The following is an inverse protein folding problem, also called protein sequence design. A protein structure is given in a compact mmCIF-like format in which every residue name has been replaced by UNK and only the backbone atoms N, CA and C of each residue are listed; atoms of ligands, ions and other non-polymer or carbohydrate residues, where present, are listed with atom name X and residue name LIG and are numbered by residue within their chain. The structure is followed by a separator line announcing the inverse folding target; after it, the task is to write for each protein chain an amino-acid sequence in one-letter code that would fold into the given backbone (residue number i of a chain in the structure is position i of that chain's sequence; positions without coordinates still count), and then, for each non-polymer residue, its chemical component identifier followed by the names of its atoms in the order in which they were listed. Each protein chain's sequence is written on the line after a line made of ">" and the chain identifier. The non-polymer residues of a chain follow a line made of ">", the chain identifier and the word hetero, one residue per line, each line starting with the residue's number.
data_IF_110190445256
#
_entry.id   IF_110190445256
#
_cell.length_a   1.000
_cell.length_b   1.000
_cell.length_c   1.000
_cell.angle_alpha   90.00
_cell.angle_beta   90.00
_cell.angle_gamma   90.00
#
_symmetry.space_group_name_H-M   'P 1'
#
loop_
_entity.id
_entity.type
_entity.pdbx_description
1 polymer ?
#
# COMPACT_ATOMS: atom_id res chain seq x y z
N UNK A 1 25.50 6.79 -11.41
CA UNK A 1 24.76 6.08 -12.48
C UNK A 1 24.06 6.75 -13.64
N UNK A 2 22.61 7.43 -13.59
CA UNK A 2 22.26 8.42 -14.24
C UNK A 2 23.20 9.54 -15.13
N UNK A 3 23.90 9.94 -14.34
CA UNK A 3 24.67 11.04 -14.27
C UNK A 3 25.58 10.77 -15.31
N UNK A 4 26.23 9.57 -14.87
CA UNK A 4 27.30 8.87 -15.61
C UNK A 4 27.04 8.37 -16.50
N UNK A 5 25.93 7.49 -17.27
CA UNK A 5 25.51 7.51 -18.72
C UNK A 5 24.52 7.92 -19.07
N UNK A 6 23.68 8.85 -18.77
CA UNK A 6 22.95 9.96 -19.63
C UNK A 6 24.12 10.46 -20.43
N UNK A 7 25.15 10.86 -20.14
CA UNK A 7 25.82 11.86 -21.65
C UNK A 7 26.23 10.38 -22.41
N UNK A 8 25.84 9.04 -22.30
CA UNK A 8 26.18 8.14 -23.55
C UNK A 8 25.08 7.72 -24.32
N UNK A 9 24.25 8.36 -23.80
CA UNK A 9 22.89 8.20 -24.38
C UNK A 9 21.96 6.93 -23.86
N UNK A 10 21.89 6.88 -22.51
CA UNK A 10 21.41 5.97 -21.79
C UNK A 10 20.06 6.33 -20.75
N UNK A 11 18.98 6.28 -21.38
CA UNK A 11 17.88 6.94 -20.35
C UNK A 11 17.37 5.96 -19.25
N UNK A 12 17.17 6.46 -18.23
CA UNK A 12 16.80 5.83 -17.18
C UNK A 12 15.24 6.31 -16.67
N UNK A 13 14.23 5.07 -16.13
CA UNK A 13 13.04 5.43 -16.00
C UNK A 13 12.53 4.79 -14.32
N UNK A 14 11.86 5.13 -13.54
CA UNK A 14 11.37 4.10 -12.25
C UNK A 14 9.66 3.85 -12.53
N UNK A 15 9.39 2.88 -12.82
CA UNK A 15 8.28 2.64 -12.53
C UNK A 15 7.29 2.54 -11.17
N UNK A 16 6.80 2.92 -10.97
CA UNK A 16 5.52 2.67 -9.84
C UNK A 16 4.53 1.77 -9.90
N UNK A 17 4.86 0.57 -9.13
CA UNK A 17 4.05 -0.57 -9.57
C UNK A 17 3.03 -0.27 -8.12
N UNK A 18 2.10 -1.23 -7.59
CA UNK A 18 1.67 -1.15 -6.23
C UNK A 18 2.59 -1.78 -5.43
N UNK A 19 2.42 -0.86 -4.31
CA UNK A 19 3.06 -0.91 -2.79
C UNK A 19 3.49 -1.94 -2.66
N UNK A 20 4.76 -2.66 -1.90
CA UNK A 20 4.66 -3.99 -1.60
C UNK A 20 4.61 -4.76 -0.13
N UNK A 21 4.40 -3.19 0.36
CA UNK A 21 4.47 -3.82 2.07
C UNK A 21 3.52 -2.19 2.13
N UNK A 22 2.22 -2.09 2.29
CA UNK A 22 1.15 -1.12 2.36
C UNK A 22 1.20 -1.09 3.79
N UNK A 23 1.29 -0.23 4.28
CA UNK A 23 1.08 0.47 5.83
C UNK A 23 2.22 -0.01 6.63
N UNK A 24 3.20 -0.17 5.61
CA UNK A 24 4.59 -0.40 5.92
C UNK A 24 5.24 1.38 5.73
N UNK A 25 6.30 2.03 7.11
CA UNK A 25 6.37 3.69 7.10
C UNK A 25 5.03 4.51 6.73
N UNK A 26 3.94 4.01 7.24
CA UNK A 26 2.71 4.36 7.17
C UNK A 26 1.71 4.73 5.71
N UNK A 27 2.62 4.54 4.88
CA UNK A 27 2.34 4.67 3.65
C UNK A 27 1.11 3.56 3.52
N UNK A 28 0.21 4.11 2.21
CA UNK A 28 -1.36 3.36 2.38
C UNK A 28 -0.94 2.69 0.69
N UNK A 29 -2.12 1.95 0.43
CA UNK A 29 -2.51 2.18 -0.61
C UNK A 29 -3.58 2.88 -1.69
N UNK A 30 -2.87 2.94 -2.87
CA UNK A 30 -3.72 4.37 -3.24
C UNK A 30 -5.15 3.45 -3.93
N UNK A 31 -5.98 4.52 -4.26
CA UNK A 31 -7.10 3.87 -4.81
C UNK A 31 -7.19 4.43 -6.51
N UNK A 32 -6.54 5.43 -6.58
CA UNK A 32 -6.50 6.30 -8.07
C UNK A 32 -5.23 6.35 -8.29
N UNK A 33 -5.29 6.78 -9.48
CA UNK A 33 -4.50 7.28 -10.73
C UNK A 33 -3.49 8.50 -9.66
N UNK A 34 -4.54 9.21 -9.48
CA UNK A 34 -4.20 10.66 -8.77
C UNK A 34 -3.49 10.39 -7.84
N UNK A 35 -3.39 9.43 -6.86
CA UNK A 35 -2.95 9.08 -5.73
C UNK A 35 -1.90 8.36 -5.68
N UNK A 36 -1.56 7.46 -7.05
CA UNK A 36 -0.52 6.67 -7.63
C UNK A 36 0.50 7.87 -7.55
N UNK A 37 0.13 8.94 -8.60
CA UNK A 37 1.09 9.79 -8.59
C UNK A 37 1.41 10.97 -7.73
N UNK A 38 0.45 11.19 -6.84
CA UNK A 38 0.75 11.60 -5.13
C UNK A 38 2.18 10.78 -4.58
N UNK A 39 1.97 9.89 -4.71
CA UNK A 39 2.72 8.66 -4.29
C UNK A 39 4.37 8.78 -4.80
N UNK A 40 4.29 9.12 -6.44
CA UNK A 40 5.57 9.61 -7.03
C UNK A 40 6.20 10.86 -7.02
N UNK A 41 5.22 11.83 -6.66
CA UNK A 41 5.70 13.33 -6.86
C UNK A 41 6.27 13.22 -4.94
N UNK A 42 5.97 12.68 -4.10
CA UNK A 42 6.86 12.35 -2.39
C UNK A 42 7.94 11.14 -2.55
N UNK A 43 8.30 10.25 -3.38
CA UNK A 43 9.24 9.52 -3.68
C UNK A 43 10.44 10.06 -4.16
N UNK A 44 9.83 10.99 -5.62
CA UNK A 44 10.46 11.91 -5.96
C UNK A 44 11.52 13.05 -4.76
N UNK A 45 10.24 13.21 -4.39
CA UNK A 45 10.82 14.77 -3.25
C UNK A 45 11.83 14.01 -2.30
N UNK A 46 11.47 12.97 -1.36
CA UNK A 46 12.57 12.62 -0.59
C UNK A 46 13.66 11.70 -1.12
N UNK A 47 13.80 11.26 -2.05
CA UNK A 47 14.54 10.70 -3.08
C UNK A 47 15.66 11.56 -3.50
N UNK A 48 15.54 12.86 -3.98
CA UNK A 48 15.95 13.74 -4.27
C UNK A 48 16.10 13.76 -5.84
N UNK A 49 15.22 12.29 -6.58
CA UNK A 49 15.36 11.89 -7.64
C UNK A 49 14.94 12.85 -8.73
N UNK A 50 15.92 12.74 -10.36
CA UNK A 50 15.90 13.63 -11.13
C UNK A 50 15.24 12.57 -12.18
N UNK A 51 15.30 11.18 -12.10
CA UNK A 51 14.83 10.22 -12.94
C UNK A 51 13.81 10.09 -13.42
N UNK A 52 13.04 10.09 -14.43
CA UNK A 52 11.88 9.96 -15.07
C UNK A 52 10.86 8.53 -14.31
N UNK A 53 9.84 9.47 -13.87
CA UNK A 53 8.66 8.19 -12.94
C UNK A 53 7.60 8.09 -13.64
N UNK A 54 7.22 6.99 -14.36
CA UNK A 54 6.39 6.02 -14.81
C UNK A 54 5.31 5.88 -13.80
N UNK A 55 3.63 6.02 -14.17
CA UNK A 55 2.61 5.06 -13.60
C UNK A 55 1.94 4.01 -14.08
N UNK A 56 2.16 2.69 -13.47
CA UNK A 56 1.56 1.44 -13.75
C UNK A 56 0.05 1.82 -13.45
N UNK A 57 -0.70 1.02 -14.38
CA UNK A 57 -2.06 1.48 -14.60
C UNK A 57 -2.25 0.74 -13.27
N UNK A 58 -4.03 1.40 -12.80
CA UNK A 58 -4.47 0.77 -11.45
C UNK A 58 -4.95 -0.68 -11.53
N UNK A 59 -5.08 -1.29 -12.54
CA UNK A 59 -4.78 -2.93 -12.93
C UNK A 59 -3.59 -3.66 -12.74
N UNK A 60 -2.45 -3.01 -12.71
CA UNK A 60 -1.04 -2.90 -12.46
C UNK A 60 -0.45 -3.78 -13.54
N UNK A 61 -0.80 -3.17 -14.98
CA UNK A 61 -0.66 -4.37 -16.36
C UNK A 61 0.86 -4.46 -16.80
N UNK A 62 1.85 -3.64 -16.16
CA UNK A 62 3.00 -3.99 -15.75
C UNK A 62 3.67 -4.59 -14.85
N UNK A 63 2.95 -4.65 -13.50
CA UNK A 63 3.38 -5.21 -12.86
C UNK A 63 3.10 -6.77 -13.01
N UNK A 64 2.20 -7.01 -13.50
CA UNK A 64 1.59 -8.28 -14.02
C UNK A 64 2.52 -9.04 -15.35
N UNK A 65 2.81 -7.84 -16.05
CA UNK A 65 3.87 -8.15 -17.25
C UNK A 65 5.12 -8.88 -17.23
N UNK A 66 5.60 -8.21 -15.57
CA UNK A 66 6.85 -8.56 -15.18
C UNK A 66 6.72 -9.55 -14.25
N UNK A 67 6.24 -10.28 -14.12
CA UNK A 67 6.03 -11.60 -13.33
C UNK A 67 5.88 -10.91 -11.70
N UNK A 68 5.20 -10.11 -11.69
CA UNK A 68 4.99 -9.71 -10.26
C UNK A 68 6.11 -9.13 -9.33
N UNK A 69 7.33 -9.38 -9.86
CA UNK A 69 8.57 -8.97 -9.05
C UNK A 69 8.19 -7.22 -8.50
N UNK A 70 8.62 -7.55 -7.18
CA UNK A 70 8.39 -5.98 -6.48
C UNK A 70 9.68 -4.58 -6.89
N UNK A 71 10.82 -5.55 -7.03
CA UNK A 71 12.11 -4.77 -7.48
C UNK A 71 12.64 -5.03 -8.29
N UNK A 72 12.19 -5.11 -9.66
CA UNK A 72 12.81 -5.67 -10.88
C UNK A 72 13.46 -4.70 -11.77
N UNK A 73 14.06 -5.28 -12.28
CA UNK A 73 15.26 -4.05 -13.55
C UNK A 73 15.51 -4.40 -14.72
N UNK A 74 15.28 -3.74 -15.94
CA UNK A 74 15.70 -4.06 -17.29
C UNK A 74 16.11 -3.52 -17.86
N UNK A 75 17.39 -3.77 -18.57
CA UNK A 75 18.30 -2.94 -19.79
C UNK A 75 17.73 -3.40 -20.94
N UNK A 76 17.04 -2.28 -21.94
CA UNK A 76 16.51 -2.46 -23.35
C UNK A 76 17.32 -1.55 -23.91
N UNK A 77 17.01 -2.17 -25.24
CA UNK A 77 18.56 -1.78 -26.34
C UNK A 77 17.72 -0.52 -27.22
N UNK A 78 17.89 -0.04 -28.08
CA UNK A 78 17.58 0.86 -28.74
C UNK A 78 16.81 0.08 -30.14
N UNK A 79 16.57 -1.22 -30.74
CA UNK A 79 16.28 -2.32 -30.90
C UNK A 79 14.28 -2.38 -30.18
N UNK A 80 14.02 -1.78 -28.80
CA UNK A 80 13.71 -2.26 -27.75
C UNK A 80 13.36 -3.62 -27.77
N UNK A 81 14.29 -4.07 -27.52
CA UNK A 81 14.66 -5.89 -27.42
C UNK A 81 15.55 -5.95 -25.58
N UNK A 82 15.09 -6.59 -24.82
CA UNK A 82 15.28 -6.57 -23.78
C UNK A 82 16.61 -7.50 -23.95
N UNK A 83 17.65 -7.07 -23.30
CA UNK A 83 19.16 -7.56 -23.11
C UNK A 83 19.74 -7.98 -22.10
N UNK A 84 18.73 -7.32 -20.76
CA UNK A 84 19.12 -7.47 -19.68
C UNK A 84 17.68 -7.85 -19.04
N UNK A 85 18.01 -8.84 -17.62
CA UNK A 85 16.62 -8.20 -16.82
C UNK A 85 17.01 -9.29 -15.62
N UNK A 86 16.57 -8.27 -14.45
CA UNK A 86 16.89 -8.93 -13.06
C UNK A 86 15.48 -9.04 -12.16
N UNK A 87 14.96 -10.01 -11.42
CA UNK A 87 13.76 -9.83 -10.77
C UNK A 87 14.28 -9.02 -9.55
N UNK A 88 15.33 -8.67 -8.99
CA UNK A 88 15.83 -7.96 -7.89
C UNK A 88 16.57 -6.64 -8.99
N UNK A 89 16.57 -5.81 -8.92
CA UNK A 89 17.91 -4.56 -8.74
C UNK A 89 18.87 -4.60 -7.86
N UNK A 90 20.24 -4.79 -8.90
CA UNK A 90 21.53 -4.62 -8.56
C UNK A 90 22.59 -3.41 -9.50
N UNK A 91 22.49 -2.82 -8.19
CA UNK A 91 23.61 -2.14 -9.25
C UNK A 91 24.71 -1.76 -9.44
N UNK A 92 25.33 -2.47 -9.07
CA UNK A 92 27.16 -3.05 -9.58
C UNK A 92 26.82 -4.10 -10.82
N UNK A 93 25.95 -4.63 -10.90
CA UNK A 93 25.96 -5.53 -12.07
C UNK A 93 25.14 -4.63 -13.47
N UNK A 94 24.29 -3.77 -12.79
CA UNK A 94 23.78 -3.06 -13.98
C UNK A 94 24.57 -2.19 -14.73
N UNK A 95 25.64 -1.57 -13.85
CA UNK A 95 26.95 -0.74 -14.21
C UNK A 95 27.68 -1.84 -15.65
N UNK A 96 28.22 -3.01 -15.00
CA UNK A 96 28.81 -3.65 -15.96
C UNK A 96 27.90 -4.12 -17.05
N UNK A 97 26.61 -4.11 -16.77
CA UNK A 97 26.02 -4.25 -18.08
C UNK A 97 26.19 -2.79 -19.18
N UNK A 98 26.02 -1.45 -18.52
CA UNK A 98 25.74 -0.47 -19.36
C UNK A 98 27.53 -0.24 -19.47
N UNK A 99 28.81 -0.21 -19.28
CA UNK A 99 29.78 -0.53 -19.50
C UNK A 99 30.18 -0.95 -20.62
N UNK A 100 29.17 -2.80 -20.98
CA UNK A 100 30.06 -3.66 -21.53
C UNK A 100 29.21 -3.01 -22.83
N UNK A 101 27.70 -2.51 -22.84
CA UNK A 101 27.04 -2.08 -24.21
C UNK A 101 27.76 -0.47 -24.49
N UNK A 102 27.72 0.92 -23.72
CA UNK A 102 28.04 1.81 -24.05
C UNK A 102 29.20 2.05 -23.59
N UNK A 103 30.46 1.55 -23.06
CA UNK A 103 31.40 1.35 -22.87
C UNK A 103 31.66 2.04 -21.23
N UNK A 104 32.69 2.21 -20.78
CA UNK A 104 33.41 2.95 -19.18
C UNK A 104 33.50 3.72 -19.15
N UNK A 105 32.76 4.43 -17.63
CA UNK A 105 32.70 5.55 -16.89
C UNK A 105 34.00 6.05 -16.13
N UNK A 106 35.37 7.02 -16.65
CA UNK A 106 36.00 7.18 -15.95
C UNK A 106 36.19 7.67 -14.85
N UNK A 107 35.25 8.30 -14.39
CA UNK A 107 34.85 9.05 -13.19
C UNK A 107 33.50 8.86 -12.90
N UNK A 108 33.49 7.86 -11.86
CA UNK A 108 32.22 7.51 -11.52
C UNK A 108 31.38 8.58 -10.42
N UNK A 109 30.09 8.53 -10.49
CA UNK A 109 29.52 9.75 -9.77
C UNK A 109 29.32 8.83 -8.58
N UNK A 110 29.63 9.24 -7.09
CA UNK A 110 29.67 9.05 -5.82
C UNK A 110 28.54 9.76 -5.20
N UNK A 111 27.79 8.88 -4.04
CA UNK A 111 27.12 9.32 -3.57
C UNK A 111 26.51 10.67 -2.60
N UNK A 112 28.47 10.50 -2.29
CA UNK A 112 28.45 11.84 -1.46
C UNK A 112 28.72 13.30 -2.85
N UNK A 113 28.54 12.95 -4.02
CA UNK A 113 28.62 13.82 -5.22
C UNK A 113 27.14 14.39 -5.50
N UNK A 114 26.44 13.41 -4.69
CA UNK A 114 24.79 14.31 -4.96
C UNK A 114 24.34 14.95 -3.73
N UNK A 115 23.45 16.15 -4.11
CA UNK A 115 22.89 17.07 -3.34
C UNK A 115 21.76 16.17 -2.84
N UNK A 116 21.60 15.01 -2.00
CA UNK A 116 20.41 14.21 -1.70
C UNK A 116 19.37 14.73 -0.83
N UNK A 117 18.41 14.99 -0.50
CA UNK A 117 17.67 15.89 0.59
C UNK A 117 17.85 15.21 1.59
N UNK A 118 17.31 15.98 2.82
CA UNK A 118 17.33 15.00 4.15
C UNK A 118 15.82 14.93 4.21
N UNK A 119 16.14 13.54 4.91
CA UNK A 119 14.86 13.04 5.28
C UNK A 119 14.15 13.27 6.36
N UNK A 120 12.87 14.20 5.75
CA UNK A 120 12.14 14.55 6.89
C UNK A 120 10.90 13.90 7.22
N UNK A 121 10.21 12.99 8.14
CA UNK A 121 9.51 12.61 8.73
C UNK A 121 8.07 13.37 8.05
N UNK A 122 7.25 12.24 7.75
CA UNK A 122 5.55 12.62 7.57
C UNK A 122 5.12 12.99 8.48
N UNK A 123 4.34 14.26 8.26
CA UNK A 123 4.35 15.04 8.96
C UNK A 123 3.16 14.45 9.99
N UNK A 124 2.28 13.59 9.43
CA UNK A 124 0.56 12.75 9.64
C UNK A 124 1.15 11.15 9.90
N UNK A 125 1.32 10.77 10.65
CA UNK A 125 1.76 9.36 10.58
C UNK A 125 1.01 9.07 12.36
N UNK A 126 0.56 7.32 12.10
CA UNK A 126 0.47 7.17 13.47
C UNK A 126 1.46 7.04 14.57
N UNK A 127 1.22 7.27 15.85
CA UNK A 127 2.31 7.23 16.95
C UNK A 127 1.99 6.57 18.25
N UNK A 128 0.84 5.62 17.64
CA UNK A 128 0.75 4.63 19.01
C UNK A 128 0.20 4.97 20.07
N UNK A 129 -0.65 5.84 19.96
CA UNK A 129 -2.28 6.45 21.11
C UNK A 129 -3.13 5.15 21.04
N UNK A 130 -3.62 4.92 19.95
CA UNK A 130 -4.74 3.49 19.61
C UNK A 130 -3.98 2.36 19.45
N UNK A 131 -3.73 1.54 20.90
CA UNK A 131 -3.08 0.38 20.45
C UNK A 131 -3.95 -0.56 19.37
N UNK A 132 -2.77 -1.41 18.59
CA UNK A 132 -2.69 -2.05 17.46
C UNK A 132 -3.59 -2.95 17.82
N UNK A 133 -4.20 -3.71 17.02
CA UNK A 133 -5.02 -5.22 17.28
C UNK A 133 -4.39 -6.42 17.21
N UNK A 134 -3.79 -7.14 17.59
CA UNK A 134 -3.16 -8.79 17.79
C UNK A 134 -3.95 -9.34 16.53
N UNK A 135 -3.61 -9.22 15.69
CA UNK A 135 -4.38 -9.98 14.07
C UNK A 135 -3.71 -11.79 13.97
N UNK A 136 -4.55 -12.48 14.01
CA UNK A 136 -3.86 -13.69 13.67
C UNK A 136 -2.96 -13.89 12.57
N UNK A 137 -1.68 -15.05 12.68
CA UNK A 137 -0.78 -15.35 12.02
C UNK A 137 -1.35 -15.99 10.34
N UNK A 138 -0.64 -15.40 9.55
CA UNK A 138 -1.38 -16.15 8.12
C UNK A 138 -2.42 -15.38 7.66
N UNK A 139 -2.87 -14.10 8.20
CA UNK A 139 -3.58 -13.31 7.41
C UNK A 139 -3.31 -12.99 6.21
N UNK A 140 -3.80 -12.86 5.16
CA UNK A 140 -4.05 -12.47 3.60
C UNK A 140 -4.99 -11.44 3.04
N UNK A 141 -3.90 -10.35 2.77
CA UNK A 141 -5.29 -9.49 2.07
C UNK A 141 -6.36 -9.77 1.32
N UNK A 142 -7.24 -9.26 1.23
CA UNK A 142 -9.01 -9.48 -0.13
C UNK A 142 -8.95 -8.32 -0.74
N UNK A 143 -9.49 -8.25 -1.89
CA UNK A 143 -9.97 -7.42 -2.80
C UNK A 143 -10.64 -6.41 -2.14
N UNK A 144 -10.56 -5.10 -1.70
CA UNK A 144 -11.09 -3.75 -1.56
C UNK A 144 -11.19 -2.96 -2.28
N UNK A 145 -12.29 -2.39 -3.22
CA UNK A 145 -12.34 -1.40 -3.84
C UNK A 145 -13.13 -0.34 -3.28
N UNK A 146 -12.63 1.16 -3.19
CA UNK A 146 -13.70 2.13 -3.42
C UNK A 146 -15.01 2.61 -3.88
N UNK A 147 -16.04 2.72 -3.28
CA UNK A 147 -17.20 3.17 -4.29
C UNK A 147 -16.72 4.66 -4.57
N UNK A 148 -16.23 4.89 -5.18
CA UNK A 148 -15.21 6.18 -6.04
C UNK A 148 -17.44 7.40 -5.60
N UNK A 149 -17.93 7.17 -6.48
CA UNK A 149 -19.43 8.19 -6.70
C UNK A 149 -19.91 8.38 -5.13
N UNK A 150 -19.69 7.60 -4.36
CA UNK A 150 -20.33 7.68 -3.00
C UNK A 150 -19.68 8.86 -1.94
N UNK A 151 -18.64 9.50 -2.46
CA UNK A 151 -18.02 10.41 -1.79
C UNK A 151 -17.66 11.74 -2.53
N UNK A 152 -18.27 12.77 -2.02
CA UNK A 152 -17.19 13.87 -2.47
C UNK A 152 -15.73 14.33 -2.39
N UNK A 153 -15.58 13.94 -1.19
CA UNK A 153 -14.32 14.14 0.00
C UNK A 153 -12.96 13.21 -0.95
N UNK A 154 -12.10 13.23 -0.90
CA UNK A 154 -11.00 12.65 -1.65
C UNK A 154 -11.32 10.90 -0.48
N UNK A 155 -10.48 9.78 -0.81
CA UNK A 155 -10.39 8.39 0.16
C UNK A 155 -9.14 8.99 1.23
N UNK A 156 -9.39 9.89 2.56
CA UNK A 156 -8.86 10.19 3.22
C UNK A 156 -8.11 9.20 4.38
N UNK A 157 -9.36 7.75 3.77
CA UNK A 157 -9.20 6.72 4.89
C UNK A 157 -9.08 5.56 3.53
N UNK A 158 -8.23 4.95 3.81
CA UNK A 158 -7.99 3.42 2.81
C UNK A 158 -8.03 2.67 4.20
N UNK A 159 -8.84 1.54 3.84
CA UNK A 159 -9.56 0.55 4.20
C UNK A 159 -8.93 -0.50 3.87
N UNK A 160 -8.29 -1.64 4.55
CA UNK A 160 -7.84 -2.84 4.62
C UNK A 160 -8.41 -3.77 5.25
N UNK A 161 -8.64 -5.02 4.47
CA UNK A 161 -8.82 -6.48 4.75
C UNK A 161 -8.47 -6.98 4.57
N UNK A 162 -8.05 -8.21 5.71
CA UNK A 162 -7.64 -9.72 5.56
C UNK A 162 -8.35 -10.48 6.36
N UNK A 163 -8.14 -11.42 5.52
CA UNK A 163 -9.06 -13.08 6.18
C UNK A 163 -7.41 -13.92 6.33
N UNK A 164 -8.04 -14.89 7.52
CA UNK A 164 -7.52 -16.18 7.76
C UNK A 164 -7.80 -17.32 6.51
N UNK A 165 -7.05 -18.10 6.69
CA UNK A 165 -6.60 -19.06 5.30
C UNK A 165 -8.32 -19.67 5.55
N UNK A 166 -8.46 -19.97 6.55
CA UNK A 166 -9.67 -20.87 6.65
C UNK A 166 -11.05 -19.94 5.91
N UNK A 167 -11.28 -18.79 6.59
CA UNK A 167 -11.73 -18.08 5.84
C UNK A 167 -12.18 -18.10 4.02
N UNK A 168 -10.56 -18.16 3.51
CA UNK A 168 -10.76 -18.62 2.01
C UNK A 168 -11.32 -20.04 1.55
N UNK A 169 -11.37 -20.81 2.58
CA UNK A 169 -10.82 -21.86 2.46
C UNK A 169 -12.30 -22.16 2.54
N UNK A 170 -12.96 -22.13 3.30
CA UNK A 170 -14.17 -22.88 3.83
C UNK A 170 -15.33 -21.81 3.92
N UNK A 171 -15.16 -20.58 3.98
CA UNK A 171 -16.18 -19.74 4.24
C UNK A 171 -16.44 -18.99 5.73
N UNK A 172 -15.37 -19.78 6.73
CA UNK A 172 -15.78 -19.16 7.98
C UNK A 172 -14.09 -19.00 8.28
N UNK A 173 -13.74 -18.15 9.60
CA UNK A 173 -12.82 -17.25 9.36
C UNK A 173 -13.04 -16.17 10.31
N UNK A 174 -11.99 -15.97 10.70
CA UNK A 174 -11.70 -14.16 11.07
C UNK A 174 -11.19 -12.99 9.95
N UNK A 175 -11.60 -12.32 10.18
CA UNK A 175 -11.60 -11.15 8.79
C UNK A 175 -10.95 -9.56 9.69
N UNK A 176 -9.89 -9.10 9.17
CA UNK A 176 -9.75 -7.90 10.03
C UNK A 176 -10.46 -7.07 9.26
N UNK A 177 -10.12 -6.27 10.05
CA UNK A 177 -10.43 -4.55 9.26
C UNK A 177 -9.65 -3.50 9.62
N UNK A 178 -8.68 -2.29 8.80
CA UNK A 178 -7.50 -1.74 9.06
C UNK A 178 -8.26 -0.52 8.38
N UNK A 179 -8.54 0.37 9.20
CA UNK A 179 -8.81 2.15 8.54
C UNK A 179 -7.67 3.01 8.88
N UNK A 180 -6.88 3.38 8.03
CA UNK A 180 -5.85 3.80 7.57
C UNK A 180 -5.66 5.34 6.88
N UNK A 181 -5.59 6.19 7.76
CA UNK A 181 -5.26 7.22 6.97
C UNK A 181 -4.25 7.34 6.10
N UNK A 182 -4.00 8.10 5.08
CA UNK A 182 -3.55 8.38 3.98
C UNK A 182 -2.54 10.09 4.36
N UNK A 183 -1.43 9.41 4.82
CA UNK A 183 -0.54 10.51 5.24
C UNK A 183 -0.21 11.83 4.45
N UNK A 184 -0.54 11.39 2.80
CA UNK A 184 0.00 12.39 1.70
C UNK A 184 -1.21 13.55 1.99
N UNK A 185 -2.47 13.08 2.70
CA UNK A 185 -3.72 14.21 2.06
C UNK A 185 -3.21 14.96 3.60
N UNK A 186 -2.05 14.58 4.62
CA UNK A 186 -2.15 15.38 5.63
C UNK A 186 -3.34 15.65 7.02
N UNK A 187 -4.14 14.16 7.19
CA UNK A 187 -5.26 14.77 7.71
C UNK A 187 -5.54 13.83 8.91
N UNK A 188 -6.02 14.14 10.28
CA UNK A 188 -6.04 13.23 11.06
C UNK A 188 -7.51 12.85 11.45
N UNK A 189 -7.52 11.83 12.61
CA UNK A 189 -9.11 11.73 13.40
C UNK A 189 -9.28 12.97 14.04
N UNK A 190 -10.90 13.56 14.20
CA UNK A 190 -10.68 14.49 15.18
C UNK A 190 -11.41 13.57 16.26
N UNK A 191 -10.92 13.79 17.14
CA UNK A 191 -11.41 13.26 18.58
C UNK A 191 -12.21 14.10 19.96
N UNK A 192 -12.45 15.47 19.43
CA UNK A 192 -13.28 16.20 19.71
C UNK A 192 -14.57 16.13 19.35
N UNK A 193 -15.01 15.42 18.00
CA UNK A 193 -15.99 15.14 17.26
C UNK A 193 -16.57 13.13 17.34
N UNK A 194 -17.62 12.55 17.05
CA UNK A 194 -17.81 12.00 17.49
C UNK A 194 -17.28 10.40 16.45
N UNK A 195 -16.59 9.47 17.34
CA UNK A 195 -15.90 8.88 16.82
C UNK A 195 -15.84 8.12 15.38
N UNK A 196 -15.10 7.84 14.64
CA UNK A 196 -15.12 6.75 13.80
C UNK A 196 -16.60 5.66 13.55
N UNK A 197 -17.39 5.60 13.03
CA UNK A 197 -18.00 4.62 12.35
C UNK A 197 -18.15 3.41 11.62
N UNK A 198 -17.88 2.54 11.35
CA UNK A 198 -18.55 1.36 10.05
C UNK A 198 -19.59 0.72 10.26
N UNK A 199 -20.30 0.64 9.22
CA UNK A 199 -21.54 0.01 9.01
C UNK A 199 -21.48 -1.26 7.81
N UNK A 200 -21.50 -2.59 8.06
CA UNK A 200 -21.27 -3.88 6.89
C UNK A 200 -22.70 -4.24 6.37
N UNK A 201 -23.20 -4.09 5.46
CA UNK A 201 -24.00 -4.86 4.60
C UNK A 201 -23.82 -5.97 3.64
N UNK A 202 -23.81 -7.33 4.32
CA UNK A 202 -23.71 -8.63 4.04
C UNK A 202 -24.75 -9.37 2.93
N UNK A 203 -24.63 -9.82 1.74
CA UNK A 203 -25.36 -10.89 1.47
C UNK A 203 -25.92 -11.81 1.78
N UNK A 204 -27.22 -12.42 1.20
CA UNK A 204 -27.78 -13.60 2.16
C UNK A 204 -26.93 -14.77 2.11
N UNK A 205 -26.61 -15.62 3.01
CA UNK A 205 -25.99 -16.73 3.03
C UNK A 205 -24.17 -16.37 4.11
N UNK A 206 -24.34 -15.05 3.85
CA UNK A 206 -22.77 -13.98 4.65
C UNK A 206 -23.23 -13.52 5.95
N UNK A 207 -22.94 -14.26 7.11
CA UNK A 207 -22.91 -13.65 8.53
C UNK A 207 -21.86 -12.86 8.90
N UNK A 208 -22.08 -11.78 9.26
CA UNK A 208 -20.83 -11.33 10.34
C UNK A 208 -20.93 -10.29 11.20
N UNK A 209 -20.12 -10.71 12.35
CA UNK A 209 -20.02 -10.15 13.78
C UNK A 209 -18.95 -9.82 14.13
N UNK A 210 -19.16 -8.17 14.38
CA UNK A 210 -20.19 -7.58 14.20
C UNK A 210 -20.37 -6.67 13.11
N UNK A 211 -21.39 -6.52 12.68
CA UNK A 211 -21.78 -5.76 11.53
C UNK A 211 -21.82 -4.26 11.84
N UNK A 212 -21.49 -3.69 12.88
CA UNK A 212 -21.42 -1.99 13.35
C UNK A 212 -20.22 -2.40 14.64
N UNK A 213 -19.13 -1.45 13.81
CA UNK A 213 -18.46 -0.97 14.96
C UNK A 213 -18.02 0.77 15.36
N UNK A 214 -17.32 0.53 16.18
CA UNK A 214 -17.10 2.39 16.77
C UNK A 214 -15.37 2.18 16.55
N UNK A 215 -15.17 3.19 16.00
CA UNK A 215 -13.26 3.13 16.17
C UNK A 215 -12.58 3.57 18.07
N UNK A 216 -11.78 3.63 18.12
CA UNK A 216 -11.47 3.93 19.29
C UNK A 216 -11.59 5.87 19.33
N UNK A 217 -11.65 6.26 20.58
CA UNK A 217 -11.89 7.90 20.61
C UNK A 217 -10.51 7.83 22.25
N UNK A 218 -9.37 7.51 21.33
CA UNK A 218 -8.39 8.40 22.88
C UNK A 218 -8.88 10.26 23.37
N UNK A 219 -8.31 10.23 24.61
CA UNK A 219 -8.13 11.61 25.16
C UNK A 219 -7.68 12.95 24.31
N UNK A 220 -6.60 12.16 23.54
CA UNK A 220 -5.82 13.12 22.64
C UNK A 220 -6.67 13.76 21.16
N UNK A 221 -6.72 14.85 21.35
CA UNK A 221 -7.67 16.28 20.24
C UNK A 221 -7.45 15.26 18.90
N UNK A 222 -6.30 14.78 18.53
CA UNK A 222 -6.40 14.28 17.14
C UNK A 222 -4.74 13.21 17.26
N UNK A 223 -5.23 12.30 16.23
CA UNK A 223 -4.18 11.36 15.94
C UNK A 223 -4.48 10.78 14.48
N UNK A 224 -3.63 10.11 14.22
CA UNK A 224 -3.71 9.75 12.86
C UNK A 224 -3.15 7.79 12.78
N UNK A 225 -3.85 7.30 14.01
CA UNK A 225 -3.36 5.65 14.29
C UNK A 225 -4.18 5.10 13.56
N UNK A 226 -4.16 4.12 13.22
CA UNK A 226 -5.42 3.51 12.66
C UNK A 226 -6.48 2.57 13.88
N UNK A 227 -7.65 2.48 12.46
CA UNK A 227 -8.84 2.57 13.39
C UNK A 227 -8.87 1.06 13.22
N UNK A 228 -8.90 -0.22 14.33
CA UNK A 228 -8.74 -1.69 13.56
C UNK A 228 -9.48 -2.22 14.44
N UNK A 229 -10.48 -3.60 13.70
CA UNK A 229 -11.14 -4.83 14.10
C UNK A 229 -11.11 -5.88 14.16
N UNK A 230 -11.00 -6.77 14.57
CA UNK A 230 -11.29 -8.33 14.28
C UNK A 230 -13.21 -8.84 14.60
N UNK A 231 -13.42 -9.50 13.28
CA UNK A 231 -14.69 -9.89 12.92
C UNK A 231 -15.31 -11.50 12.83
N UNK A 232 -15.55 -11.94 13.28
CA UNK A 232 -16.32 -13.62 12.86
C UNK A 232 -16.83 -13.55 11.58
N UNK A 233 -16.53 -14.05 10.44
CA UNK A 233 -17.37 -14.58 9.30
C UNK A 233 -17.97 -15.75 8.93
N UNK A 234 -18.70 -16.17 8.62
CA UNK A 234 -19.39 -17.42 8.43
C UNK A 234 -20.41 -17.10 7.18
N UNK A 235 -19.69 -17.57 5.54
CA UNK A 235 -20.83 -17.93 4.66
C UNK A 235 -21.02 -19.35 4.49
N UNK A 236 -22.03 -19.40 3.62
CA UNK A 236 -22.02 -21.00 3.30
C UNK A 236 -21.33 -21.15 1.84
N UNK A 237 -20.80 -20.42 1.44
CA UNK A 237 -19.77 -20.29 0.49
C UNK A 237 -18.62 -19.47 0.23
N UNK A 238 -17.44 -20.00 -0.07
CA UNK A 238 -16.17 -18.79 -0.27
C UNK A 238 -16.72 -17.89 -1.42
N UNK A 239 -15.69 -16.53 -1.22
CA UNK A 239 -15.88 -15.76 -2.63
C UNK A 239 -16.85 -14.58 -2.45
N UNK A 240 -17.70 -14.75 -1.43
CA UNK A 240 -18.83 -13.82 -1.46
C UNK A 240 -18.39 -11.96 -1.61
N UNK A 241 -19.43 -11.80 -1.99
CA UNK A 241 -18.60 -9.82 -1.54
C UNK A 241 -19.85 -9.21 -0.39
N UNK A 242 -19.50 -8.59 0.02
CA UNK A 242 -20.24 -7.64 1.23
C UNK A 242 -19.78 -6.06 1.08
N UNK A 243 -20.18 -4.96 1.32
CA UNK A 243 -19.66 -4.05 1.16
C UNK A 243 -19.63 -3.24 2.83
N UNK A 244 -18.88 -2.18 2.58
CA UNK A 244 -18.57 -1.36 4.00
C UNK A 244 -18.60 0.30 3.91
N UNK A 245 -19.67 0.52 4.50
CA UNK A 245 -19.61 1.96 4.91
C UNK A 245 -18.71 2.26 5.86
N UNK A 246 -18.36 3.80 6.15
CA UNK A 246 -17.13 4.35 7.12
C UNK A 246 -17.96 6.19 6.96
N UNK A 247 -17.80 5.99 8.21
CA UNK A 247 -18.20 7.30 8.63
C UNK A 247 -17.35 8.16 9.94
N UNK A 248 -16.64 9.22 9.46
CA UNK A 248 -15.62 9.95 10.03
C UNK A 248 -15.72 11.66 10.05
N UNK A 249 -14.93 12.02 10.90
CA UNK A 249 -14.46 13.53 10.08
C UNK A 249 -13.37 13.30 10.22
N UNK A 250 -12.82 14.03 8.97
CA UNK A 250 -11.10 14.60 8.64
C UNK A 250 -11.00 15.71 8.99
N UNK A 251 -10.09 16.02 9.40
CA UNK A 251 -9.08 17.85 9.87
C UNK A 251 -7.88 17.41 9.16
N UNK A 252 -7.87 18.70 8.41
CA UNK A 252 -6.07 18.70 8.00
C UNK A 252 -5.42 19.08 8.67
N UNK A 253 -4.32 18.96 8.95
CA UNK A 253 -2.96 19.74 9.93
C UNK A 253 -2.83 21.15 9.98
N UNK A 254 -3.39 21.83 8.86
CA UNK A 254 -3.12 22.85 9.03
C UNK A 254 -4.51 23.82 9.92
N UNK A 255 -5.37 22.85 10.33
CA UNK A 255 -6.31 23.39 10.96
C UNK A 255 -7.20 24.46 9.92
N UNK A 256 -7.37 24.15 8.58
CA UNK A 256 -7.88 24.64 7.45
C UNK A 256 -9.30 24.21 6.96
N UNK A 257 -9.61 23.23 7.65
CA UNK A 257 -10.42 22.25 7.74
C UNK A 257 -11.26 20.94 8.46
N UNK A 258 -11.88 20.76 8.56
CA UNK A 258 -12.70 19.75 9.22
C UNK A 258 -13.51 19.32 9.10
N UNK A 259 -14.10 18.30 8.17
CA UNK A 259 -15.74 17.77 7.12
C UNK A 259 -15.81 16.54 7.72
N UNK A 260 -17.37 16.16 7.86
CA UNK A 260 -17.90 15.02 7.93
C UNK A 260 -17.16 13.83 6.57
N UNK A 261 -16.85 13.09 6.75
CA UNK A 261 -16.55 12.01 5.72
C UNK A 261 -17.56 10.95 5.74
N UNK A 262 -18.19 10.44 4.38
CA UNK A 262 -19.04 9.23 4.39
C UNK A 262 -18.56 8.43 3.15
N UNK A 263 -17.76 7.27 3.30
CA UNK A 263 -17.68 6.72 2.28
C UNK A 263 -17.31 4.96 2.49
N UNK A 264 -17.92 4.85 0.94
CA UNK A 264 -18.33 2.89 0.73
C UNK A 264 -17.42 2.38 0.06
N UNK A 265 -17.11 0.88 0.48
CA UNK A 265 -15.85 -0.11 0.12
C UNK A 265 -16.63 -1.19 -0.31
N UNK A 266 -16.31 -2.05 -1.40
CA UNK A 266 -16.80 -3.41 -1.82
C UNK A 266 -15.86 -3.64 -1.81
N UNK A 267 -15.71 -4.95 -0.96
CA UNK A 267 -14.92 -6.11 -0.37
C UNK A 267 -15.60 -7.77 -1.14
N UNK A 268 -14.64 -8.25 -1.80
CA UNK A 268 -14.38 -9.43 -2.47
C UNK A 268 -13.87 -10.61 -1.82
N UNK A 269 -14.57 -11.38 -0.96
CA UNK A 269 -13.89 -12.48 -0.44
C UNK A 269 -12.87 -13.21 -1.03
N UNK A 270 -11.90 -12.76 -1.43
CA UNK A 270 -10.89 -13.35 -2.48
C UNK A 270 -9.45 -12.91 -2.10
N UNK A 271 -8.42 -13.57 -2.06
CA UNK A 271 -7.19 -13.58 -1.95
C UNK A 271 -6.59 -12.13 -2.91
N UNK A 272 -5.69 -11.17 -2.73
CA UNK A 272 -5.14 -10.03 -3.39
C UNK A 272 -4.08 -10.22 -3.42
N UNK A 273 -3.97 -10.98 -4.35
CA UNK A 273 -2.34 -11.08 -4.83
C UNK A 273 -1.28 -9.95 -4.71
N UNK A 274 -1.75 -9.25 -5.52
CA UNK A 274 -1.17 -7.86 -5.93
C UNK A 274 -0.68 -6.93 -4.84
N UNK A 275 -1.70 -7.09 -3.65
CA UNK A 275 -1.54 -6.33 -2.35
C UNK A 275 -0.33 -6.23 -1.57
N UNK A 276 0.48 -6.65 -1.87
CA UNK A 276 2.00 -6.75 -1.03
C UNK A 276 1.52 -7.49 0.25
N UNK A 277 2.50 -7.84 1.23
CA UNK A 277 3.04 -8.26 2.55
C UNK A 277 2.85 -7.27 3.21
N UNK A 278 1.87 -7.20 4.26
CA UNK A 278 1.43 -6.28 5.86
C UNK A 278 2.68 -7.14 6.67
N UNK A 279 3.45 -5.98 7.34
CA UNK A 279 4.50 -7.01 7.90
C UNK A 279 3.45 -6.38 9.25
N UNK A 280 3.54 -8.06 10.07
CA UNK A 280 2.74 -7.75 11.55
C UNK A 280 3.27 -7.03 12.59
N UNK A 281 2.56 -6.06 13.24
CA UNK A 281 2.73 -5.06 13.95
C UNK A 281 2.53 -5.15 15.54
N UNK A 282 3.66 -5.42 15.98
CA UNK A 282 2.81 -5.96 17.78
C UNK A 282 2.26 -4.83 18.45
N UNK A 283 1.37 -5.12 19.06
CA UNK A 283 0.94 -3.76 19.86
C UNK A 283 1.60 -2.85 20.22
N UNK A 284 2.56 -2.48 20.75
CA UNK A 284 3.59 -1.33 20.80
C UNK A 284 3.78 -0.20 19.22
N UNK A 285 3.53 -0.78 18.35
CA UNK A 285 3.79 -0.44 17.03
C UNK A 285 5.20 -0.96 16.55
N UNK A 286 5.62 -1.93 16.95
CA UNK A 286 6.96 -2.08 16.50
C UNK A 286 6.38 -3.61 15.63
N UNK A 287 7.60 -3.31 14.53
CA UNK A 287 7.34 -3.92 13.25
C UNK A 287 8.26 -5.34 13.72
N UNK A 288 6.97 -6.62 13.60
CA UNK A 288 8.27 -7.77 13.88
C UNK A 288 8.28 -8.49 12.79
N UNK A 289 9.51 -8.78 12.00
CA UNK A 289 9.71 -9.68 11.16
C UNK A 289 9.64 -10.59 10.91
N UNK A 290 8.51 -10.80 11.30
CA UNK A 290 8.03 -12.39 10.59
C UNK A 290 8.62 -13.14 9.88
N UNK A 291 9.14 -14.73 9.50
CA UNK A 291 9.63 -15.23 8.71
C UNK A 291 8.25 -15.26 7.57
N UNK A 292 8.94 -15.01 6.59
CA UNK A 292 7.73 -14.76 5.27
C UNK A 292 7.38 -16.47 5.17
N UNK A 293 6.02 -16.33 4.27
CA UNK A 293 5.41 -18.03 4.75
C UNK A 293 6.24 -18.85 3.73
N UNK A 294 7.22 -20.37 3.91
CA UNK A 294 7.38 -21.16 2.94
C UNK A 294 6.66 -21.03 1.84
N UNK A 295 7.42 -20.61 0.66
CA UNK A 295 7.14 -20.30 -0.47
C UNK A 295 6.39 -21.39 -1.22
N UNK A 296 6.50 -22.36 -0.75
CA UNK A 296 5.51 -23.60 -1.05
C UNK A 296 4.20 -24.00 -0.41
N UNK A 297 3.59 -22.92 0.68
CA UNK A 297 2.37 -22.63 0.70
C UNK A 297 1.81 -21.73 -0.17
N UNK A 298 2.27 -20.55 -1.05
CA UNK A 298 2.04 -20.31 -2.00
C UNK A 298 0.71 -20.93 -3.27
N UNK A 299 -0.28 -21.06 -2.74
CA UNK A 299 -0.93 -22.01 -3.66
C UNK A 299 -0.78 -20.90 -5.19
N UNK A 300 -1.05 -22.31 -6.28
CA UNK A 300 -0.35 -22.08 -7.23
C UNK A 300 -1.74 -20.66 -8.38
N UNK A 301 -1.43 -19.90 -9.04
CA UNK A 301 -2.58 -19.45 -9.80
C UNK A 301 -3.16 -20.39 -10.56
N UNK A 302 -4.86 -20.21 -10.31
CA UNK A 302 -6.05 -20.96 -11.29
C UNK A 302 -5.12 -20.73 -12.87
N UNK A 303 -4.86 -21.20 -13.64
CA UNK A 303 -4.33 -20.97 -14.65
C UNK A 303 -5.69 -20.20 -15.74
#
# INVERSE_FOLDING_TARGET
>A
MKLDYQPKGVEFFYIYKPLAHPEYDNYVRPFTIQERLMHIMEAKRRLGSSITWLADTMDNDYHALMGMTPNSEMVIDPDGIVVGRRAWSDPDALRADLERIVGPVDNETQVSDLDLPAQEPIGTVAKGIVPRVQRPEGMMPMNVAPVLETSRAPFYTKLRVEGTQDLYETGSGTLYLGFHLDPLYRVHWNNEAPPMQYEITAPDGVSITPVKGTGAHPEEKADADPREFLLEVSADEPGKEFSIEVRYYACDDALTFCVPVKQQYQVAMSQNWSHGWTMPTDPDGTVSWGTPPPRDKIIPRPE
#
